data_IF_024194757101
#
_entry.id   IF_024194757101
#
_cell.length_a   1.000
_cell.length_b   1.000
_cell.length_c   1.000
_cell.angle_alpha   90.00
_cell.angle_beta   90.00
_cell.angle_gamma   90.00
#
_symmetry.space_group_name_H-M   'P 1'
#
loop_
_entity.id
_entity.type
_entity.pdbx_description
1 polymer ?
#
# COMPACT_ATOMS: atom_id res chain seq x y z
N UNK A 1 6.69 57.79 24.78
CA UNK A 1 5.69 57.17 23.78
C UNK A 1 6.81 56.97 22.46
N UNK A 2 7.32 55.59 22.48
CA UNK A 2 8.53 54.87 21.65
C UNK A 2 7.97 52.97 21.39
N UNK A 3 7.12 52.64 21.86
CA UNK A 3 6.64 51.20 22.00
C UNK A 3 6.88 50.47 20.52
N UNK A 4 7.05 51.14 19.45
CA UNK A 4 6.98 51.08 18.27
C UNK A 4 8.46 51.19 17.46
N UNK A 5 9.37 50.42 18.08
CA UNK A 5 11.13 50.56 17.30
C UNK A 5 10.39 49.37 16.02
N UNK A 6 9.97 49.64 15.11
CA UNK A 6 9.52 48.94 13.82
C UNK A 6 10.79 47.52 13.74
N UNK A 7 11.92 48.09 14.10
CA UNK A 7 12.96 47.08 13.81
C UNK A 7 12.95 46.20 15.24
N UNK A 8 12.19 46.09 16.38
CA UNK A 8 11.78 44.76 17.46
C UNK A 8 11.01 44.16 16.85
N UNK A 9 9.99 44.57 16.20
CA UNK A 9 8.52 43.74 15.67
C UNK A 9 9.09 42.99 14.32
N UNK A 10 9.90 43.80 13.62
CA UNK A 10 10.71 42.77 12.78
C UNK A 10 11.33 42.08 13.10
N UNK A 11 12.03 42.15 14.12
CA UNK A 11 12.93 40.56 14.45
C UNK A 11 12.57 39.74 14.99
N UNK A 12 11.11 40.22 16.17
CA UNK A 12 10.50 39.21 16.99
C UNK A 12 9.26 38.36 15.69
N UNK A 13 9.14 38.98 14.72
CA UNK A 13 8.31 38.58 13.90
C UNK A 13 9.04 37.51 13.21
N UNK A 14 10.31 38.10 12.34
CA UNK A 14 11.66 37.03 11.60
C UNK A 14 11.89 36.11 12.91
N UNK A 15 12.38 36.09 14.14
CA UNK A 15 12.70 35.25 15.06
C UNK A 15 11.33 33.64 14.91
N UNK A 16 9.77 34.71 15.30
CA UNK A 16 8.96 33.48 14.93
C UNK A 16 8.49 32.65 13.71
N UNK A 17 8.49 33.51 12.72
CA UNK A 17 9.02 32.91 11.80
C UNK A 17 10.29 31.93 11.19
N UNK A 18 10.92 31.87 11.74
CA UNK A 18 12.28 31.12 11.58
C UNK A 18 11.94 29.81 12.22
N UNK A 19 11.55 30.45 13.30
CA UNK A 19 10.96 29.25 14.56
C UNK A 19 9.60 28.41 14.10
N UNK A 20 9.07 28.60 12.96
CA UNK A 20 7.64 28.27 12.29
C UNK A 20 8.23 27.25 11.15
N UNK A 21 9.35 27.98 10.44
CA UNK A 21 10.02 26.89 9.77
C UNK A 21 10.96 25.90 9.65
N UNK A 22 11.45 26.06 11.22
CA UNK A 22 12.03 25.17 11.93
C UNK A 22 11.46 23.79 12.36
N UNK A 23 10.00 24.23 12.83
CA UNK A 23 9.01 23.37 12.87
C UNK A 23 8.28 22.63 12.15
N UNK A 24 8.08 23.05 11.01
CA UNK A 24 7.61 23.01 9.60
C UNK A 24 8.78 22.00 8.84
N UNK A 25 9.82 22.22 8.97
CA UNK A 25 10.93 21.69 8.45
C UNK A 25 11.10 20.03 9.27
N UNK A 26 11.30 20.09 10.92
CA UNK A 26 10.77 19.32 11.46
C UNK A 26 9.95 18.44 11.61
N UNK A 27 8.55 18.60 11.35
CA UNK A 27 7.17 17.55 10.61
C UNK A 27 7.35 16.92 9.52
N UNK A 28 7.77 17.78 8.34
CA UNK A 28 8.08 17.02 7.00
C UNK A 28 9.39 15.98 7.56
N UNK A 29 10.38 16.19 8.10
CA UNK A 29 11.35 15.38 8.50
C UNK A 29 10.75 13.67 9.09
N UNK A 30 10.06 14.21 10.20
CA UNK A 30 8.85 13.15 10.95
C UNK A 30 8.16 12.11 9.97
N UNK A 31 7.47 12.93 9.37
CA UNK A 31 6.65 12.16 8.34
C UNK A 31 7.46 11.59 7.41
N UNK A 32 8.05 12.15 6.57
CA UNK A 32 8.82 11.40 5.50
C UNK A 32 9.66 9.97 6.15
N UNK A 33 10.22 10.08 7.21
CA UNK A 33 10.73 9.32 8.27
C UNK A 33 9.82 8.18 8.51
N UNK A 34 8.77 8.20 8.77
CA UNK A 34 7.05 7.80 9.14
C UNK A 34 7.07 6.60 7.89
N UNK A 35 6.27 7.49 6.46
CA UNK A 35 6.45 6.98 5.53
C UNK A 35 7.50 6.14 4.95
N UNK A 36 8.73 6.21 4.97
CA UNK A 36 10.09 5.86 4.51
C UNK A 36 9.69 4.29 5.56
N UNK A 37 10.04 4.88 6.53
CA UNK A 37 10.02 3.21 7.46
C UNK A 37 8.86 2.25 6.82
N UNK A 38 7.73 2.72 6.96
CA UNK A 38 6.60 2.24 6.82
C UNK A 38 6.50 1.22 5.35
N UNK A 39 6.87 1.88 4.16
CA UNK A 39 6.76 1.36 3.44
C UNK A 39 8.56 0.56 2.97
N UNK A 40 9.52 0.82 3.21
CA UNK A 40 10.36 0.09 3.35
C UNK A 40 10.41 -1.44 3.81
N UNK A 41 9.94 -1.19 5.51
CA UNK A 41 9.19 -2.61 5.86
C UNK A 41 8.47 -3.23 5.04
N UNK A 42 7.04 -2.79 5.22
CA UNK A 42 6.31 -3.76 4.05
C UNK A 42 6.91 -3.94 2.62
N UNK A 43 7.35 -3.20 2.09
CA UNK A 43 8.31 -3.56 -0.16
C UNK A 43 9.11 -4.75 0.58
N UNK A 44 10.05 -4.79 1.73
CA UNK A 44 11.18 -5.77 2.09
C UNK A 44 10.71 -6.92 2.42
N UNK A 45 9.92 -7.09 3.11
CA UNK A 45 8.60 -8.56 3.89
C UNK A 45 8.01 -8.94 2.46
N UNK A 46 7.24 -7.89 1.16
CA UNK A 46 6.88 -8.38 0.34
C UNK A 46 7.28 -8.83 -0.60
N UNK A 47 8.94 -8.63 -0.96
CA UNK A 47 10.07 -8.66 -1.75
C UNK A 47 10.43 -10.45 -1.11
N UNK A 48 10.52 -10.04 0.26
CA UNK A 48 11.32 -11.53 0.47
C UNK A 48 10.45 -12.62 0.45
N UNK A 49 9.01 -12.78 0.67
CA UNK A 49 7.99 -13.51 0.69
C UNK A 49 7.81 -13.61 -1.23
N UNK A 50 8.08 -12.38 -2.03
CA UNK A 50 8.33 -13.36 -3.42
C UNK A 50 8.99 -13.57 -4.08
N UNK A 51 10.37 -13.26 -3.77
CA UNK A 51 11.00 -13.99 -3.74
C UNK A 51 11.40 -15.71 -3.16
N UNK A 52 11.03 -16.03 -1.95
CA UNK A 52 10.90 -17.45 -1.58
C UNK A 52 9.54 -18.03 -2.06
N UNK A 53 8.29 -17.61 -2.82
CA UNK A 53 7.55 -18.04 -3.44
C UNK A 53 8.18 -18.24 -4.80
N UNK A 54 8.93 -17.22 -5.36
CA UNK A 54 9.67 -17.39 -6.67
C UNK A 54 10.29 -18.95 -7.07
N UNK A 55 11.29 -18.84 -5.93
CA UNK A 55 11.89 -19.83 -5.97
C UNK A 55 11.22 -21.52 -5.16
N UNK A 56 10.16 -21.15 -4.36
CA UNK A 56 9.47 -22.76 -4.04
C UNK A 56 9.08 -22.98 -5.59
N UNK A 57 8.25 -22.03 -6.40
CA UNK A 57 7.65 -22.72 -7.24
C UNK A 57 9.00 -23.14 -9.22
N UNK A 58 9.93 -22.21 -8.77
CA UNK A 58 11.45 -23.00 -9.50
C UNK A 58 11.33 -24.27 -8.81
N UNK A 59 11.70 -24.75 -7.99
CA UNK A 59 12.11 -26.10 -7.31
C UNK A 59 10.89 -26.90 -6.89
N UNK A 60 9.83 -26.73 -7.16
CA UNK A 60 8.78 -27.62 -8.01
C UNK A 60 8.16 -27.97 -9.20
N UNK A 61 8.89 -27.10 -10.05
CA UNK A 61 8.73 -27.25 -11.44
C UNK A 61 10.09 -28.22 -11.66
N UNK A 62 11.39 -28.30 -11.28
CA UNK A 62 12.58 -28.79 -11.60
C UNK A 62 12.52 -30.48 -10.94
N UNK A 63 11.22 -30.05 -9.70
CA UNK A 63 10.99 -31.86 -9.31
C UNK A 63 10.04 -32.55 -9.98
N UNK A 64 9.77 -31.47 -10.69
CA UNK A 64 8.68 -32.31 -11.69
C UNK A 64 9.24 -32.59 -13.07
N UNK A 65 10.04 -31.95 -13.63
CA UNK A 65 11.28 -32.26 -14.47
C UNK A 65 11.56 -33.61 -14.33
N UNK A 66 11.85 -33.60 -13.00
CA UNK A 66 12.86 -34.97 -12.66
C UNK A 66 12.07 -36.30 -12.74
N UNK A 67 11.01 -36.06 -12.39
CA UNK A 67 9.46 -37.01 -12.81
C UNK A 67 9.11 -37.17 -14.24
N UNK A 68 9.03 -36.68 -14.95
CA UNK A 68 9.19 -36.23 -16.08
C UNK A 68 9.96 -37.13 -17.47
N UNK A 69 11.45 -36.84 -17.05
CA UNK A 69 12.61 -36.80 -17.70
C UNK A 69 12.62 -35.91 -18.38
N UNK A 70 12.15 -35.09 -18.34
CA UNK A 70 12.30 -33.83 -19.16
C UNK A 70 12.89 -32.45 -18.70
N UNK A 71 13.40 -31.92 -19.07
CA UNK A 71 14.03 -30.53 -19.09
C UNK A 71 13.25 -29.51 -18.74
N UNK A 72 12.18 -29.52 -19.71
CA UNK A 72 10.96 -28.34 -19.23
C UNK A 72 9.50 -28.56 -18.92
N UNK A 73 8.74 -29.42 -19.32
CA UNK A 73 7.58 -29.94 -19.08
C UNK A 73 7.39 -29.64 -17.72
N UNK A 74 7.93 -29.73 -16.59
CA UNK A 74 7.78 -28.98 -14.82
C UNK A 74 7.27 -28.01 -14.94
N UNK A 75 8.17 -26.80 -15.97
CA UNK A 75 7.88 -25.34 -16.04
C UNK A 75 6.46 -25.31 -16.71
N UNK A 76 6.26 -25.59 -17.79
CA UNK A 76 5.07 -25.47 -18.88
C UNK A 76 3.58 -25.97 -17.45
N UNK A 77 3.54 -26.92 -17.08
CA UNK A 77 3.05 -27.61 -15.84
C UNK A 77 2.59 -26.69 -14.72
N UNK A 78 3.68 -26.06 -14.45
CA UNK A 78 3.67 -25.06 -12.57
C UNK A 78 3.26 -23.68 -13.28
N UNK A 79 3.47 -23.36 -14.95
CA UNK A 79 3.23 -22.24 -15.71
C UNK A 79 1.73 -22.17 -15.59
N UNK A 80 0.79 -23.23 -16.59
CA UNK A 80 -0.60 -24.01 -16.94
C UNK A 80 -1.26 -23.65 -15.36
N UNK A 81 -1.01 -24.00 -14.48
CA UNK A 81 -1.65 -24.47 -13.05
C UNK A 81 -1.66 -22.80 -12.31
N UNK A 82 -0.54 -22.33 -12.49
CA UNK A 82 -0.35 -20.80 -11.82
C UNK A 82 -1.64 -19.91 -12.69
N UNK A 83 -1.58 -20.01 -13.91
CA UNK A 83 -2.12 -18.98 -14.76
C UNK A 83 -3.77 -19.50 -14.67
N UNK A 84 -4.29 -20.67 -14.25
CA UNK A 84 -5.82 -21.23 -14.24
C UNK A 84 -6.03 -20.87 -12.52
N UNK A 85 -4.96 -20.69 -11.62
CA UNK A 85 -5.18 -20.24 -9.89
C UNK A 85 -5.29 -18.25 -10.69
N UNK A 86 -4.28 -18.02 -11.14
CA UNK A 86 -4.31 -16.33 -11.14
C UNK A 86 -5.70 -16.06 -12.37
N UNK A 87 -6.42 -16.60 -12.69
CA UNK A 87 -7.75 -16.58 -13.26
C UNK A 87 -8.89 -16.58 -12.48
N UNK A 88 -8.71 -17.59 -12.13
CA UNK A 88 -9.69 -17.52 -10.68
C UNK A 88 -9.35 -16.58 -9.33
N UNK A 89 -8.67 -16.45 -9.20
CA UNK A 89 -8.30 -14.83 -8.13
C UNK A 89 -9.05 -13.83 -8.52
N UNK A 90 -8.83 -13.44 -10.04
CA UNK A 90 -8.83 -12.50 -10.68
C UNK A 90 -10.57 -12.16 -10.86
N UNK A 91 -11.46 -13.63 -11.28
CA UNK A 91 -12.53 -13.69 -10.84
C UNK A 91 -12.96 -13.32 -9.57
N UNK A 92 -12.64 -13.85 -8.51
CA UNK A 92 -13.15 -13.92 -7.51
C UNK A 92 -13.20 -12.79 -6.56
N UNK A 93 -12.23 -11.68 -6.94
CA UNK A 93 -11.90 -10.44 -6.40
C UNK A 93 -12.99 -9.20 -7.12
N UNK A 94 -13.25 -9.83 -8.75
CA UNK A 94 -14.26 -8.93 -9.20
C UNK A 94 -15.51 -9.00 -8.78
N UNK A 95 -16.11 -9.91 -8.21
CA UNK A 95 -17.07 -10.32 -7.51
C UNK A 95 -17.39 -10.01 -6.05
N UNK A 96 -16.41 -9.76 -5.29
CA UNK A 96 -16.08 -8.93 -3.83
C UNK A 96 -16.32 -7.48 -4.20
N UNK A 97 -15.61 -6.68 -5.12
CA UNK A 97 -16.22 -5.49 -5.32
C UNK A 97 -17.30 -5.06 -5.70
N UNK A 98 -18.16 -5.87 -6.47
CA UNK A 98 -19.19 -5.90 -7.15
C UNK A 98 -20.35 -5.97 -5.54
N UNK A 99 -20.09 -6.30 -4.32
CA UNK A 99 -20.55 -6.96 -3.45
C UNK A 99 -20.20 -5.46 -2.58
N UNK A 100 -19.06 -4.91 -2.28
CA UNK A 100 -19.02 -4.12 -1.53
C UNK A 100 -19.62 -2.65 -2.09
N UNK A 101 -19.98 -2.21 -3.39
CA UNK A 101 -20.29 -1.48 -3.53
C UNK A 101 -22.10 -1.28 -3.47
N UNK A 102 -22.54 -2.78 -3.61
CA UNK A 102 -24.46 -3.32 -3.66
C UNK A 102 -24.72 -2.89 -1.95
N UNK A 103 -23.72 -3.36 -1.16
CA UNK A 103 -23.89 -3.01 0.64
C UNK A 103 -23.88 -2.04 0.95
N UNK A 104 -22.82 -0.83 0.18
CA UNK A 104 -23.01 0.57 0.70
C UNK A 104 -24.31 1.34 0.13
N UNK A 105 -25.04 1.20 -0.90
CA UNK A 105 -25.92 1.94 -1.59
C UNK A 105 -27.34 1.20 -0.82
N UNK A 106 -27.59 -0.02 -0.48
CA UNK A 106 -28.55 -0.14 0.04
C UNK A 106 -28.57 0.28 1.45
N UNK A 107 -27.57 0.36 2.20
CA UNK A 107 -27.68 0.72 4.02
C UNK A 107 -28.08 2.61 3.90
N UNK A 108 -27.51 2.93 2.68
CA UNK A 108 -27.83 4.39 2.44
C UNK A 108 -29.47 4.81 2.18
N UNK A 109 -29.93 4.02 1.73
CA UNK A 109 -31.33 4.29 1.39
C UNK A 109 -32.46 3.66 2.31
N UNK A 110 -31.99 2.89 3.22
CA UNK A 110 -32.59 2.33 4.76
C UNK A 110 -32.48 3.90 5.43
N UNK A 111 -30.95 4.10 5.86
CA UNK A 111 -31.52 5.25 6.47
C UNK A 111 -32.01 6.01 6.12
N UNK A 112 -32.31 6.48 4.99
CA UNK A 112 -33.18 7.87 4.71
C UNK A 112 -34.95 7.66 5.14
N UNK A 113 -35.20 6.44 4.70
CA UNK A 113 -36.51 6.48 4.69
C UNK A 113 -37.35 6.13 6.58
N UNK A 114 -36.39 5.79 7.81
CA UNK A 114 -36.50 5.56 8.76
C UNK A 114 -36.55 7.08 9.46
N UNK A 115 -35.85 8.14 9.13
CA UNK A 115 -35.80 9.46 9.13
C UNK A 115 -37.04 10.87 8.84
N UNK A 116 -37.61 9.89 7.89
CA UNK A 116 -38.71 10.48 7.00
C UNK A 116 -40.40 10.14 7.88
N UNK A 117 -40.32 9.19 8.89
CA UNK A 117 -41.51 8.87 9.33
C UNK A 117 -41.49 8.91 10.98
#
# INVERSE_FOLDING_TARGET
MGLFDNNRLIDLLSNYLKTQFELVKLDIQERIEELLSRIFSFFLTAFAILITLFFALMAMANFLNQWLDSPYLGYLIVAGISALVSLILIQSLKKEKIKEEHDEVQHSYTSEEEIEL
#
